data_IF_703999405749
#
_entry.id   IF_703999405749
#
_cell.length_a   1.000
_cell.length_b   1.000
_cell.length_c   1.000
_cell.angle_alpha   90.00
_cell.angle_beta   90.00
_cell.angle_gamma   90.00
#
_symmetry.space_group_name_H-M   'P 1'
#
loop_
_entity.id
_entity.type
_entity.pdbx_description
1 polymer ?
#
# COMPACT_ATOMS: atom_id res chain seq x y z
N UNK A 1 -12.20 10.90 7.43
CA UNK A 1 -11.14 11.19 6.40
C UNK A 1 -10.74 10.27 5.66
N UNK A 2 -10.19 10.00 4.70
CA UNK A 2 -9.81 9.29 3.32
C UNK A 2 -9.14 8.32 4.18
N UNK A 3 -9.60 7.04 3.53
CA UNK A 3 -9.29 5.39 4.02
C UNK A 3 -9.06 4.67 2.50
N UNK A 4 -7.47 4.79 2.32
CA UNK A 4 -7.05 3.79 1.10
C UNK A 4 -6.67 2.62 1.40
N UNK A 5 -7.12 1.33 0.72
CA UNK A 5 -7.03 -0.04 0.69
C UNK A 5 -6.44 -0.89 -0.65
N UNK A 6 -5.56 -1.63 0.10
CA UNK A 6 -4.73 -1.93 -1.21
C UNK A 6 -5.03 -3.01 -1.41
N UNK A 7 -6.25 -3.59 -1.73
CA UNK A 7 -6.72 -4.41 -2.66
C UNK A 7 -7.30 -5.79 -1.53
N UNK A 8 -7.47 -6.90 -1.59
CA UNK A 8 -7.97 -8.19 -1.26
C UNK A 8 -8.82 -8.01 -0.40
N UNK A 9 -9.79 -6.83 -0.60
CA UNK A 9 -10.55 -6.41 0.12
C UNK A 9 -11.72 -8.00 1.13
N UNK A 10 -11.78 -8.44 0.00
CA UNK A 10 -12.49 -10.22 0.39
C UNK A 10 -12.27 -11.49 -0.85
N UNK A 11 -13.00 -12.25 -0.04
CA UNK A 11 -12.72 -13.55 -1.04
C UNK A 11 -14.14 -13.28 -2.35
N UNK A 12 -13.42 -14.06 -3.13
CA UNK A 12 -14.90 -14.72 -4.36
C UNK A 12 -15.72 -15.49 -3.51
N UNK A 13 -16.98 -15.17 -4.03
CA UNK A 13 -18.28 -16.01 -3.83
C UNK A 13 -18.90 -15.50 -2.77
N UNK A 14 -18.67 -14.45 -2.38
CA UNK A 14 -19.37 -13.97 -1.00
C UNK A 14 -19.80 -12.14 -1.12
N UNK A 15 -20.12 -11.66 -2.58
CA UNK A 15 -20.52 -10.45 -2.94
C UNK A 15 -21.80 -9.90 -1.72
N UNK A 16 -22.66 -9.87 -1.35
CA UNK A 16 -23.70 -10.08 -0.42
C UNK A 16 -23.16 -8.92 0.78
N UNK A 17 -22.32 -10.48 1.37
CA UNK A 17 -21.92 -10.13 2.70
C UNK A 17 -20.71 -9.13 2.68
N UNK A 18 -19.77 -8.53 1.67
CA UNK A 18 -18.59 -8.16 1.28
C UNK A 18 -19.31 -6.57 1.08
N UNK A 19 -20.04 -6.66 0.02
CA UNK A 19 -21.11 -5.01 0.08
C UNK A 19 -21.51 -4.73 1.18
N UNK A 20 -22.04 -5.37 2.24
CA UNK A 20 -22.82 -5.16 3.83
C UNK A 20 -21.58 -4.75 4.85
N UNK A 21 -20.43 -5.46 4.49
CA UNK A 21 -19.75 -5.40 5.50
C UNK A 21 -18.56 -4.15 5.10
N UNK A 22 -18.27 -3.74 3.47
CA UNK A 22 -17.17 -2.28 3.12
C UNK A 22 -18.56 -0.99 3.65
N UNK A 23 -19.73 -1.25 2.93
CA UNK A 23 -20.57 -0.02 4.14
C UNK A 23 -21.18 0.37 4.95
N UNK A 24 -20.04 -0.41 5.58
CA UNK A 24 -20.08 -0.48 7.66
C UNK A 24 -19.05 0.39 8.12
N UNK A 25 -17.96 0.57 7.16
CA UNK A 25 -16.88 1.02 7.00
C UNK A 25 -16.79 2.30 7.14
N UNK A 26 -16.24 2.95 8.24
CA UNK A 26 -16.20 4.63 8.44
C UNK A 26 -15.55 5.43 7.46
N UNK A 27 -15.13 6.90 6.80
CA UNK A 27 -14.70 7.43 6.10
C UNK A 27 -14.83 7.14 4.84
N UNK A 28 -14.86 8.20 3.87
CA UNK A 28 -14.61 8.06 2.34
C UNK A 28 -13.38 6.97 2.31
N UNK A 29 -13.84 6.13 1.07
CA UNK A 29 -12.63 4.98 0.66
C UNK A 29 -12.18 4.99 -0.68
N UNK A 30 -10.69 4.79 -0.55
CA UNK A 30 -10.55 4.48 -1.98
C UNK A 30 -9.53 3.03 -2.21
N UNK A 31 -10.27 2.62 -3.86
CA UNK A 31 -9.79 1.02 -3.53
C UNK A 31 -8.51 1.36 -4.46
N UNK A 32 -7.50 0.49 -4.38
CA UNK A 32 -6.36 -0.02 -5.12
C UNK A 32 -6.67 -1.25 -5.37
N UNK A 33 -7.06 -1.69 -6.56
CA UNK A 33 -7.93 -3.33 -6.38
C UNK A 33 -6.77 -4.48 -6.39
N UNK A 34 -7.02 -5.57 -6.03
CA UNK A 34 -6.47 -6.46 -5.98
C UNK A 34 -6.82 -7.66 -6.81
N UNK A 35 -5.76 -8.76 -6.69
CA UNK A 35 -6.48 -10.09 -7.85
C UNK A 35 -7.47 -10.96 -7.66
N UNK A 36 -7.99 -10.77 -6.23
CA UNK A 36 -9.28 -11.31 -5.28
C UNK A 36 -10.80 -10.44 -5.22
N UNK A 37 -9.83 -8.46 -5.82
CA UNK A 37 -11.08 -7.65 -6.10
C UNK A 37 -11.93 -7.83 -7.16
N UNK A 38 -13.60 -8.35 -6.67
CA UNK A 38 -14.20 -8.12 -7.85
C UNK A 38 -14.94 -6.98 -7.84
N UNK A 39 -15.01 -5.95 -8.69
CA UNK A 39 -15.13 -4.42 -8.67
C UNK A 39 -17.08 -4.52 -9.92
N UNK A 40 -17.40 -5.31 -10.69
CA UNK A 40 -17.84 -5.94 -11.28
C UNK A 40 -19.55 -5.34 -11.22
N UNK A 41 -19.91 -5.45 -9.60
CA UNK A 41 -21.17 -5.08 -9.13
C UNK A 41 -21.21 -3.50 -9.09
N UNK A 42 -22.49 -2.93 -9.40
CA UNK A 42 -22.08 -1.65 -9.24
C UNK A 42 -22.60 -1.00 -7.79
N UNK A 43 -23.15 -1.91 -7.26
CA UNK A 43 -23.48 -1.41 -5.36
C UNK A 43 -22.18 -1.79 -5.18
N UNK A 44 -21.16 -2.45 -5.31
CA UNK A 44 -20.12 -2.29 -4.42
C UNK A 44 -19.54 -1.11 -4.83
N UNK A 45 -19.11 -0.63 -6.57
CA UNK A 45 -18.74 0.16 -7.30
C UNK A 45 -18.57 1.81 -6.12
N UNK A 46 -20.15 1.98 -6.23
CA UNK A 46 -20.79 3.31 -5.35
C UNK A 46 -20.05 3.35 -3.99
N UNK A 47 -19.31 2.15 -3.38
CA UNK A 47 -18.92 2.22 -1.68
C UNK A 47 -17.47 2.99 -1.82
N UNK A 48 -16.87 3.20 -2.68
CA UNK A 48 -15.84 3.87 -2.81
C UNK A 48 -16.10 5.03 -3.73
N UNK A 49 -14.71 6.10 -2.94
CA UNK A 49 -14.38 7.51 -3.61
C UNK A 49 -14.04 7.12 -5.08
N UNK A 50 -13.35 6.36 -5.01
CA UNK A 50 -12.50 6.07 -6.07
C UNK A 50 -12.08 4.52 -5.95
N UNK A 51 -11.94 3.68 -7.80
CA UNK A 51 -11.37 2.38 -7.77
C UNK A 51 -10.29 3.01 -8.66
N UNK A 52 -9.05 2.17 -8.48
CA UNK A 52 -7.70 2.05 -9.37
C UNK A 52 -6.80 1.43 -9.42
N UNK A 53 -6.43 0.85 -10.03
CA UNK A 53 -4.97 -0.21 -10.24
C UNK A 53 -3.20 0.26 -9.61
N UNK A 54 -3.48 1.37 -9.37
CA UNK A 54 -2.29 2.22 -9.25
C UNK A 54 -2.93 4.23 -8.92
N UNK A 55 -1.71 4.34 -7.37
CA UNK A 55 -2.25 5.70 -7.33
C UNK A 55 -1.01 6.47 -6.81
N UNK A 56 -0.78 7.30 -7.55
CA UNK A 56 0.20 8.48 -7.10
C UNK A 56 0.19 9.37 -6.15
N UNK A 57 0.30 9.74 -4.81
CA UNK A 57 -0.59 11.02 -4.48
C UNK A 57 0.60 11.32 -2.98
N UNK A 58 0.15 12.35 -1.94
CA UNK A 58 1.08 12.99 -1.41
C UNK A 58 0.27 13.37 0.09
N UNK A 59 1.25 13.24 0.91
CA UNK A 59 0.66 13.13 2.25
C UNK A 59 2.06 13.95 3.17
N UNK A 60 1.33 14.39 4.15
CA UNK A 60 2.00 15.16 5.05
C UNK A 60 2.07 14.83 6.42
N UNK A 61 3.64 14.95 7.24
CA UNK A 61 3.37 14.69 8.62
C UNK A 61 4.00 15.98 9.36
N UNK A 62 3.21 16.70 10.16
CA UNK A 62 3.60 18.06 10.38
C UNK A 62 3.77 19.03 9.64
N UNK A 63 5.31 19.10 9.06
CA UNK A 63 5.57 20.06 8.23
C UNK A 63 6.08 19.26 7.11
N UNK A 64 6.68 17.86 7.56
CA UNK A 64 7.01 17.47 6.13
C UNK A 64 6.51 16.53 4.92
N UNK A 65 6.39 17.03 3.72
CA UNK A 65 5.80 16.31 2.65
C UNK A 65 6.73 15.14 2.15
N UNK A 66 5.69 14.12 1.67
CA UNK A 66 5.79 12.57 1.74
C UNK A 66 4.98 12.51 -0.33
N UNK A 67 6.02 12.08 -1.06
CA UNK A 67 5.04 11.48 -1.99
C UNK A 67 5.00 9.77 -2.18
N UNK A 68 3.86 9.48 -2.55
CA UNK A 68 4.18 8.21 -2.33
C UNK A 68 3.28 7.30 -3.54
N UNK A 69 3.36 6.02 -3.73
CA UNK A 69 3.16 4.99 -4.77
C UNK A 69 2.31 4.33 -3.82
N UNK A 70 0.99 3.73 -4.30
CA UNK A 70 -0.42 3.11 -3.94
C UNK A 70 -0.05 1.94 -4.67
N UNK A 71 0.41 0.39 -4.65
CA UNK A 71 -0.04 -0.69 -5.66
C UNK A 71 -0.55 -1.58 -4.98
N UNK A 72 -0.85 -2.83 -5.46
CA UNK A 72 -1.49 -4.22 -4.25
C UNK A 72 -0.36 -4.58 -5.00
N UNK A 73 0.55 -5.15 -5.69
CA UNK A 73 1.65 -5.44 -5.84
C UNK A 73 2.70 -5.06 -5.69
N UNK A 74 4.01 -5.58 -5.48
CA UNK A 74 4.85 -4.93 -5.06
C UNK A 74 5.46 -4.75 -6.88
N UNK A 75 5.78 -3.78 -6.88
CA UNK A 75 6.23 -3.27 -8.46
C UNK A 75 7.82 -3.33 -8.13
N UNK A 76 8.41 -3.54 -9.78
CA UNK A 76 10.25 -3.97 -9.71
C UNK A 76 10.74 -2.15 -9.33
N UNK A 77 9.97 -1.10 -10.12
CA UNK A 77 10.52 0.42 -10.44
C UNK A 77 9.35 1.24 -10.13
N UNK A 78 9.27 2.97 -9.95
CA UNK A 78 8.16 3.63 -9.51
C UNK A 78 8.70 4.91 -10.09
N UNK A 79 7.88 5.86 -10.14
CA UNK A 79 8.14 6.94 -10.76
C UNK A 79 9.02 7.63 -9.51
N UNK A 80 10.05 8.53 -9.64
CA UNK A 80 10.61 9.06 -8.88
C UNK A 80 11.35 8.06 -7.21
N UNK A 81 11.62 6.74 -7.65
CA UNK A 81 11.98 5.87 -6.63
C UNK A 81 13.28 6.54 -5.99
N UNK A 82 14.38 6.76 -6.97
CA UNK A 82 15.73 7.53 -6.18
C UNK A 82 15.35 8.59 -5.92
N UNK A 83 14.58 9.43 -5.57
CA UNK A 83 14.24 10.74 -4.85
C UNK A 83 13.55 10.50 -3.98
N UNK A 84 13.19 9.85 -3.43
CA UNK A 84 12.65 9.28 -1.71
C UNK A 84 10.77 9.05 -2.65
N UNK A 85 10.35 8.88 -3.48
CA UNK A 85 9.12 8.21 -3.37
C UNK A 85 8.55 7.68 -2.54
N UNK A 86 8.01 7.18 -1.61
CA UNK A 86 7.78 5.77 -0.96
C UNK A 86 6.68 4.81 -2.06
N UNK A 87 7.11 3.47 -2.17
CA UNK A 87 6.00 2.33 -2.62
C UNK A 87 4.92 1.95 -1.09
N UNK A 88 4.18 2.16 -1.23
CA UNK A 88 3.64 1.01 0.10
C UNK A 88 2.73 -0.17 -1.34
N UNK A 89 2.55 -1.15 -0.20
CA UNK A 89 2.03 -2.51 -1.38
C UNK A 89 1.53 -3.11 -0.74
N UNK A 90 0.33 -4.56 -0.86
CA UNK A 90 0.07 -5.72 -0.53
C UNK A 90 0.20 -6.75 -1.02
N UNK A 91 -0.07 -7.39 -1.04
CA UNK A 91 -0.18 -8.89 -1.73
C UNK A 91 0.63 -10.09 -1.41
N UNK A 92 1.54 -9.68 -1.06
CA UNK A 92 2.96 -10.46 -0.95
C UNK A 92 2.57 -11.18 1.09
N UNK A 93 1.81 -10.74 1.50
CA UNK A 93 1.96 -10.92 3.35
C UNK A 93 3.33 -11.41 3.56
N UNK A 94 2.75 -12.51 4.72
CA UNK A 94 4.22 -12.95 5.08
C UNK A 94 5.12 -13.93 4.38
N UNK A 95 5.49 -13.55 3.48
CA UNK A 95 6.09 -14.78 2.19
C UNK A 95 7.63 -14.61 1.76
N UNK A 96 8.17 -15.47 1.42
CA UNK A 96 9.70 -15.49 0.93
C UNK A 96 10.10 -14.83 -0.13
N UNK A 97 8.25 -14.54 -1.01
CA UNK A 97 8.58 -13.81 -2.23
C UNK A 97 8.50 -12.63 -1.44
N UNK A 98 8.10 -11.52 -0.34
CA UNK A 98 8.04 -10.71 0.10
C UNK A 98 9.67 -10.30 0.78
N UNK A 99 10.21 -11.45 1.25
CA UNK A 99 11.71 -11.36 2.05
C UNK A 99 12.63 -11.15 0.37
N UNK A 100 12.26 -12.20 -0.35
CA UNK A 100 13.18 -11.29 -1.51
C UNK A 100 12.78 -10.55 -1.86
N UNK A 101 12.13 -9.47 -2.24
CA UNK A 101 11.10 -8.36 -3.11
C UNK A 101 12.38 -7.59 -2.05
N UNK A 102 12.11 -7.28 -1.00
CA UNK A 102 13.10 -6.83 0.24
C UNK A 102 14.32 -6.55 0.32
N UNK A 103 14.86 -8.14 0.42
CA UNK A 103 16.11 -8.17 -0.73
C UNK A 103 16.94 -7.38 -1.78
N UNK A 104 16.15 -7.66 -2.72
CA UNK A 104 16.69 -6.92 -4.03
C UNK A 104 16.54 -5.25 -3.77
N UNK A 105 15.49 -4.99 -3.22
CA UNK A 105 15.90 -3.63 -2.55
C UNK A 105 16.70 -2.60 -2.05
N UNK A 106 17.74 -3.75 -1.02
CA UNK A 106 18.70 -3.42 -0.10
C UNK A 106 19.89 -3.79 -1.07
N UNK A 107 19.36 -4.44 -2.13
CA UNK A 107 20.69 -4.73 -2.56
C UNK A 107 20.94 -3.70 -4.13
N UNK A 108 19.86 -2.86 -4.24
CA UNK A 108 19.57 -1.88 -4.95
C UNK A 108 20.16 -0.53 -4.44
N UNK A 109 19.75 -0.87 -2.80
CA UNK A 109 20.78 0.44 -1.93
C UNK A 109 22.15 0.70 -1.93
N UNK A 110 22.32 -0.47 -1.72
CA UNK A 110 23.67 -1.07 -1.58
C UNK A 110 24.59 -0.76 -3.15
N UNK A 111 24.18 -0.98 -3.92
CA UNK A 111 24.54 -0.57 -5.34
C UNK A 111 24.50 0.63 -6.20
N UNK A 112 23.77 1.28 -5.53
CA UNK A 112 23.22 2.63 -6.14
C UNK A 112 22.47 2.59 -7.56
N UNK A 113 21.75 1.67 -7.69
CA UNK A 113 21.27 1.34 -8.74
C UNK A 113 20.30 2.31 -9.53
N UNK A 114 19.92 2.87 -8.48
CA UNK A 114 18.91 4.10 -9.47
C UNK A 114 19.26 5.49 -9.21
N UNK A 115 20.43 5.26 -8.65
CA UNK A 115 21.19 6.96 -8.50
C UNK A 115 20.41 8.13 -7.48
N UNK A 116 20.43 6.96 -6.32
CA UNK A 116 19.77 7.32 -5.14
C UNK A 116 20.53 8.78 -4.21
N UNK A 117 20.20 9.85 -4.00
CA UNK A 117 20.84 10.99 -3.49
C UNK A 117 21.51 10.49 -2.27
N UNK A 118 20.52 9.79 -1.09
CA UNK A 118 20.77 8.90 0.01
C UNK A 118 19.83 7.84 0.01
N UNK A 119 20.83 6.77 0.49
CA UNK A 119 20.26 5.10 0.77
C UNK A 119 18.87 5.32 1.43
N UNK A 120 18.66 5.54 1.88
CA UNK A 120 17.63 5.83 2.84
C UNK A 120 16.80 6.31 2.12
N UNK A 121 16.71 6.82 1.28
CA UNK A 121 15.23 7.06 -0.09
C UNK A 121 14.74 5.97 -0.62
N UNK A 122 15.34 4.81 -0.89
CA UNK A 122 14.96 3.49 -1.81
C UNK A 122 13.93 3.22 -0.57
N UNK A 123 12.72 3.21 -0.30
CA UNK A 123 11.54 2.44 0.37
C UNK A 123 10.67 2.26 -0.38
N UNK A 124 9.98 0.60 0.18
CA UNK A 124 9.09 0.38 -0.15
C UNK A 124 8.66 -0.82 1.18
N UNK A 125 7.49 -0.49 1.59
CA UNK A 125 6.30 -0.93 2.80
C UNK A 125 6.09 -1.83 2.58
N UNK A 126 5.61 -3.28 3.01
CA UNK A 126 4.31 -3.92 2.74
C UNK A 126 3.36 -3.61 4.06
N UNK A 127 2.16 -3.13 3.17
CA UNK A 127 1.19 -2.86 4.28
C UNK A 127 0.27 -3.69 4.78
N UNK A 128 0.53 -4.93 3.95
CA UNK A 128 -0.88 -5.68 4.35
C UNK A 128 -1.10 -5.81 5.57
N UNK A 129 -2.53 -6.10 6.30
CA UNK A 129 -3.05 -6.02 7.24
C UNK A 129 -2.71 -6.99 8.27
N UNK A 130 -2.24 -8.02 7.79
CA UNK A 130 -1.51 -9.25 8.40
C UNK A 130 -0.12 -8.96 9.03
N UNK A 131 0.64 -7.75 8.75
CA UNK A 131 2.21 -7.39 9.36
C UNK A 131 1.86 -6.69 10.48
N UNK A 132 2.93 -7.53 11.59
CA UNK A 132 2.52 -6.72 12.80
C UNK A 132 2.37 -5.39 12.96
N UNK A 133 3.17 -4.35 12.66
CA UNK A 133 3.31 -3.54 12.83
C UNK A 133 1.96 -2.61 12.03
N UNK A 134 1.08 -3.36 11.41
CA UNK A 134 -0.35 -3.11 11.17
C UNK A 134 -1.12 -3.28 11.71
N UNK A 135 -1.22 -5.12 12.30
CA UNK A 135 -2.42 -5.53 13.35
C UNK A 135 -3.73 -5.05 13.01
N UNK A 136 -3.97 -5.62 11.53
CA UNK A 136 -5.58 -5.17 11.06
C UNK A 136 -6.03 -4.33 11.34
N UNK A 137 -5.48 -3.12 11.51
CA UNK A 137 -5.75 -1.59 11.89
C UNK A 137 -5.61 -0.71 10.95
N UNK A 138 -6.16 -0.08 10.13
CA UNK A 138 -6.10 1.24 9.44
C UNK A 138 -4.96 2.10 9.92
N UNK A 139 -3.46 2.70 9.58
CA UNK A 139 -2.38 2.94 9.73
C UNK A 139 -2.30 4.24 8.79
N UNK A 140 -2.05 5.46 9.60
CA UNK A 140 -1.69 6.49 9.08
C UNK A 140 0.31 6.20 8.74
N UNK A 141 0.41 7.42 7.99
CA UNK A 141 1.97 7.51 7.39
C UNK A 141 3.09 7.21 7.94
N UNK A 142 2.78 8.62 9.28
CA UNK A 142 3.29 8.81 10.58
C UNK A 142 3.31 7.34 11.14
N UNK A 143 3.14 6.70 11.64
CA UNK A 143 2.49 5.10 12.17
C UNK A 143 3.49 4.06 11.57
N UNK A 144 3.61 4.39 10.28
CA UNK A 144 3.57 2.92 9.06
C UNK A 144 5.39 3.51 9.50
N UNK A 145 5.96 4.77 9.18
CA UNK A 145 7.64 4.95 9.47
C UNK A 145 7.95 4.68 10.45
N UNK A 146 7.17 5.19 11.62
CA UNK A 146 8.04 5.24 12.84
C UNK A 146 7.79 3.24 13.22
N UNK A 147 7.31 2.85 12.40
CA UNK A 147 7.19 1.23 13.13
C UNK A 147 8.43 0.83 12.27
N UNK A 148 8.30 1.24 11.21
CA UNK A 148 9.81 0.98 10.44
C UNK A 148 11.15 1.44 10.83
N UNK A 149 11.66 2.20 11.41
CA UNK A 149 12.54 2.96 12.02
C UNK A 149 12.46 1.97 13.55
N UNK A 150 12.26 1.34 13.75
CA UNK A 150 12.44 0.76 15.27
C UNK A 150 12.58 -0.72 14.67
N UNK A 151 13.68 -0.88 13.82
CA UNK A 151 14.26 -2.64 13.58
C UNK A 151 15.57 -2.37 12.98
#
# INVERSE_FOLDING_TARGET
GMVYILGDVGMRGKKEELIAFVAQLKGRKVLIKGNHDDVSDYRYQQLFHEICDYKEMHDTIGKEHYSLVLSHYPIFSWRNMGRGRILLYGHTHESEEDRFYQKCLSEMRANDCRHVYEAEELRAYNVGCMRDYMNYTPRTLEEILNSRRKV
#
